data_IF_920551827089
#
_entry.id   IF_920551827089
#
_cell.length_a   1.000
_cell.length_b   1.000
_cell.length_c   1.000
_cell.angle_alpha   90.00
_cell.angle_beta   90.00
_cell.angle_gamma   90.00
#
_symmetry.space_group_name_H-M   'P 1'
#
loop_
_entity.id
_entity.type
_entity.pdbx_description
1 polymer ?
#
# COMPACT_ATOMS: atom_id res chain seq x y z
N UNK A 1 20.55 41.45 58.48
CA UNK A 1 21.53 41.08 57.50
C UNK A 1 20.24 40.64 57.04
N UNK A 2 19.28 40.58 55.60
CA UNK A 2 18.55 40.02 55.28
C UNK A 2 18.93 39.31 53.34
N UNK A 3 19.24 38.32 54.46
CA UNK A 3 19.76 37.58 53.00
C UNK A 3 18.48 37.64 51.63
N UNK A 4 18.47 37.95 50.17
CA UNK A 4 17.62 37.71 49.52
C UNK A 4 18.09 36.57 48.57
N UNK A 5 17.55 35.09 49.11
CA UNK A 5 17.53 34.19 47.71
C UNK A 5 16.81 34.33 46.62
N UNK A 6 17.24 34.61 45.78
CA UNK A 6 16.76 35.11 44.46
C UNK A 6 16.41 33.91 43.70
N UNK A 7 15.64 32.62 43.74
CA UNK A 7 14.80 31.37 42.92
C UNK A 7 15.01 31.62 41.33
N UNK A 8 15.91 30.87 40.70
CA UNK A 8 15.74 31.27 39.32
C UNK A 8 15.45 30.16 38.53
N UNK A 9 14.17 30.67 38.65
CA UNK A 9 13.24 29.07 37.91
C UNK A 9 13.37 28.75 36.81
N UNK A 10 14.12 28.13 36.37
CA UNK A 10 14.61 27.52 34.74
C UNK A 10 13.24 26.48 34.34
N UNK A 11 12.75 27.66 33.51
CA UNK A 11 11.44 26.90 32.57
C UNK A 11 12.47 26.20 31.52
N UNK A 12 12.28 25.16 31.56
CA UNK A 12 12.29 23.73 30.43
C UNK A 12 11.52 23.78 29.91
N UNK A 13 11.27 24.41 28.66
CA UNK A 13 10.44 24.02 27.75
C UNK A 13 10.73 22.44 26.91
N UNK A 14 9.68 21.57 27.21
CA UNK A 14 9.85 21.10 26.23
C UNK A 14 9.35 20.82 24.86
N UNK A 15 10.04 21.06 24.20
CA UNK A 15 9.35 20.92 22.86
C UNK A 15 8.56 20.04 22.36
N UNK A 16 7.40 19.81 22.48
CA UNK A 16 6.74 18.48 21.64
C UNK A 16 7.41 18.51 20.30
N UNK A 17 7.86 17.73 19.48
CA UNK A 17 8.32 17.18 18.81
C UNK A 17 6.79 16.16 17.80
N UNK A 18 5.99 16.84 17.76
CA UNK A 18 4.79 16.48 16.76
C UNK A 18 6.04 15.65 15.93
N UNK A 19 5.80 14.24 15.83
CA UNK A 19 6.32 13.51 14.39
C UNK A 19 4.74 13.48 13.73
N UNK A 20 4.87 14.35 12.70
CA UNK A 20 4.08 14.07 11.06
C UNK A 20 4.34 12.96 11.19
N UNK A 21 3.89 11.86 11.11
CA UNK A 21 3.46 10.72 10.23
C UNK A 21 3.19 10.98 9.30
N UNK A 22 4.17 11.11 8.02
CA UNK A 22 3.39 11.64 6.55
C UNK A 22 1.98 10.39 6.80
N UNK A 23 0.71 10.92 6.04
CA UNK A 23 -0.37 10.25 6.00
C UNK A 23 -0.03 9.07 4.79
N UNK A 24 0.32 7.73 5.13
CA UNK A 24 0.70 6.94 4.24
C UNK A 24 -0.43 6.67 3.05
N UNK A 25 -1.43 6.84 3.11
CA UNK A 25 -2.89 7.19 2.44
C UNK A 25 -2.74 7.84 0.98
N UNK A 26 -1.53 8.61 0.85
CA UNK A 26 -1.14 9.27 -0.08
C UNK A 26 -0.45 8.64 -1.10
N UNK A 27 0.47 7.58 -0.58
CA UNK A 27 1.34 6.86 -1.38
C UNK A 27 0.30 6.04 -2.61
N UNK A 28 -1.14 5.63 -2.28
CA UNK A 28 -1.78 4.65 -2.75
C UNK A 28 -2.71 5.41 -3.72
N UNK A 29 -3.01 6.34 -2.95
CA UNK A 29 -4.19 7.17 -3.18
C UNK A 29 -3.86 7.73 -5.01
N UNK A 30 -4.82 7.66 -6.06
CA UNK A 30 -4.76 8.25 -7.04
C UNK A 30 -5.08 7.15 -8.28
N UNK A 31 -5.06 6.61 -9.62
CA UNK A 31 -5.40 6.45 -10.46
C UNK A 31 -3.74 5.62 -11.08
N UNK A 32 -4.51 4.48 -11.53
CA UNK A 32 -3.00 3.27 -11.62
C UNK A 32 -3.75 2.22 -13.01
N UNK A 33 -2.84 2.56 -13.67
CA UNK A 33 -3.16 1.49 -15.55
C UNK A 33 -2.52 0.66 -14.87
N UNK A 34 -2.79 -0.69 -15.18
CA UNK A 34 -2.45 -2.14 -15.60
C UNK A 34 -1.76 -2.24 -16.39
N UNK A 35 0.03 -2.31 -16.29
CA UNK A 35 0.83 -2.47 -17.60
C UNK A 35 1.33 -3.80 -17.98
N UNK A 36 1.36 -4.68 -17.33
CA UNK A 36 1.67 -5.56 -17.65
C UNK A 36 1.48 -6.76 -16.46
N UNK A 37 1.66 -8.37 -16.80
CA UNK A 37 1.16 -9.23 -16.28
C UNK A 37 2.86 -9.68 -14.97
N UNK A 38 2.96 -10.12 -13.85
CA UNK A 38 3.78 -10.81 -13.19
C UNK A 38 3.64 -12.13 -13.03
N UNK A 39 2.61 -12.30 -13.00
CA UNK A 39 2.14 -14.08 -12.27
C UNK A 39 0.98 -14.46 -12.60
N UNK A 40 0.92 -15.65 -12.30
CA UNK A 40 -0.46 -16.59 -12.20
C UNK A 40 -0.78 -17.22 -10.66
N UNK A 41 -1.81 -16.98 -10.03
CA UNK A 41 -2.37 -18.28 -9.30
C UNK A 41 -2.59 -19.40 -9.43
N UNK A 42 -2.85 -20.57 -9.13
CA UNK A 42 -3.43 -21.77 -9.59
C UNK A 42 -4.67 -21.75 -9.70
N UNK A 43 -5.30 -20.86 -9.53
CA UNK A 43 -6.79 -20.49 -10.07
C UNK A 43 -7.25 -19.82 -10.60
N UNK A 44 -6.17 -18.86 -11.52
CA UNK A 44 -6.33 -17.85 -12.57
C UNK A 44 -7.24 -18.54 -14.08
N UNK A 45 -7.48 -17.64 -14.87
CA UNK A 45 -8.03 -17.81 -15.94
C UNK A 45 -7.50 -17.83 -16.99
N UNK A 46 -6.00 -17.40 -16.73
CA UNK A 46 -4.91 -17.62 -17.40
C UNK A 46 -4.42 -16.46 -18.36
N UNK A 47 -3.70 -16.64 -19.41
CA UNK A 47 -3.96 -15.49 -19.79
C UNK A 47 -4.82 -14.64 -20.90
N UNK A 48 -5.89 -15.36 -21.53
CA UNK A 48 -7.29 -14.50 -21.47
C UNK A 48 -7.93 -13.70 -20.76
N UNK A 49 -8.09 -13.92 -19.74
CA UNK A 49 -8.24 -13.13 -18.05
C UNK A 49 -6.93 -11.86 -18.18
N UNK A 50 -5.60 -12.11 -18.13
CA UNK A 50 -4.85 -11.35 -18.38
C UNK A 50 -4.50 -10.28 -18.86
N UNK A 51 -5.03 -10.81 -20.60
CA UNK A 51 -5.22 -9.82 -21.79
C UNK A 51 -6.76 -8.63 -21.79
N UNK A 52 -7.75 -9.31 -20.76
CA UNK A 52 -9.13 -8.56 -20.23
C UNK A 52 -8.15 -7.64 -19.55
N UNK A 53 -7.60 -7.39 -18.82
CA UNK A 53 -7.01 -6.62 -17.34
C UNK A 53 -6.13 -5.80 -17.76
N UNK A 54 -5.41 -6.17 -18.72
CA UNK A 54 -4.38 -4.91 -19.33
C UNK A 54 -4.83 -3.61 -20.34
N UNK A 55 -4.30 -2.41 -19.51
CA UNK A 55 -4.91 -1.03 -19.92
C UNK A 55 -5.68 -0.52 -19.10
N UNK A 56 -6.33 -1.33 -17.73
CA UNK A 56 -7.57 -1.01 -17.17
C UNK A 56 -7.18 -0.09 -16.13
N UNK A 57 -7.98 0.81 -15.44
CA UNK A 57 -7.41 1.84 -14.34
C UNK A 57 -7.98 1.09 -13.28
N UNK A 58 -7.56 0.89 -12.76
CA UNK A 58 -7.65 1.05 -10.67
C UNK A 58 -7.42 2.20 -9.84
N UNK A 59 -8.32 2.85 -9.57
CA UNK A 59 -8.51 4.06 -8.59
C UNK A 59 -8.64 3.24 -7.26
N UNK A 60 -7.41 4.04 -6.70
CA UNK A 60 -7.77 3.88 -4.70
C UNK A 60 -8.12 5.24 -4.50
N UNK A 61 -9.05 5.53 -3.76
CA UNK A 61 -9.40 6.61 -2.96
C UNK A 61 -9.15 6.35 -1.43
N UNK A 62 -9.30 7.39 -0.39
CA UNK A 62 -8.81 6.85 0.90
C UNK A 62 -9.38 6.00 1.76
N UNK A 63 -10.83 5.57 1.35
CA UNK A 63 -12.05 4.64 1.86
C UNK A 63 -12.31 3.70 0.73
N UNK A 64 -11.54 3.64 -0.60
CA UNK A 64 -12.39 2.68 -1.73
C UNK A 64 -11.61 2.52 -2.49
N UNK A 65 -11.68 1.38 -3.43
CA UNK A 65 -10.95 0.82 -4.30
C UNK A 65 -11.66 0.30 -5.15
N UNK A 66 -11.88 1.61 -6.74
CA UNK A 66 -12.41 0.99 -7.74
C UNK A 66 -11.48 0.36 -9.28
N UNK A 67 -12.31 -0.80 -9.63
CA UNK A 67 -11.62 -1.87 -10.36
C UNK A 67 -12.08 -2.48 -10.97
N UNK A 68 -12.05 -2.87 -12.93
CA UNK A 68 -12.81 -3.90 -13.47
C UNK A 68 -14.40 -3.62 -13.00
N UNK A 69 -15.21 -2.95 -13.32
CA UNK A 69 -16.57 -2.41 -12.74
C UNK A 69 -16.47 -2.53 -11.17
N UNK A 70 -15.79 -2.88 -10.48
CA UNK A 70 -16.01 -3.04 -9.11
C UNK A 70 -15.72 -2.43 -8.23
N UNK A 71 -16.46 -1.92 -7.25
CA UNK A 71 -16.15 -0.90 -5.84
C UNK A 71 -15.51 -1.69 -4.63
N UNK A 72 -15.07 -1.83 -4.04
CA UNK A 72 -14.20 -2.38 -3.16
C UNK A 72 -14.57 -1.04 -1.77
N UNK A 73 -15.26 -1.28 -0.78
CA UNK A 73 -15.05 -0.09 0.23
C UNK A 73 -15.02 -0.82 1.70
N UNK A 74 -13.52 -1.11 2.58
CA UNK A 74 -14.02 -1.53 4.04
C UNK A 74 -14.14 -1.34 4.48
N UNK A 75 -15.43 -1.88 5.38
CA UNK A 75 -16.36 -1.27 6.76
C UNK A 75 -14.94 -0.72 7.52
N UNK A 76 -14.31 -1.29 8.45
CA UNK A 76 -13.02 -1.55 9.34
C UNK A 76 -12.01 -0.38 8.59
N UNK A 77 -12.25 0.23 7.19
CA UNK A 77 -11.09 1.27 6.11
C UNK A 77 -9.79 0.20 6.10
N UNK A 78 -8.35 0.80 5.35
CA UNK A 78 -7.23 0.15 5.37
C UNK A 78 -6.53 0.29 6.22
N UNK A 79 -5.90 -0.12 6.12
CA UNK A 79 -4.50 -0.14 6.92
C UNK A 79 -3.09 -0.33 5.95
N UNK A 80 -2.45 0.39 6.76
CA UNK A 80 -0.89 0.59 5.82
C UNK A 80 0.15 0.38 6.54
N UNK A 81 1.00 -0.67 6.26
CA UNK A 81 2.45 -0.99 7.04
C UNK A 81 3.51 -1.66 6.16
N UNK A 82 4.16 -1.53 6.74
CA UNK A 82 6.18 -2.02 5.72
C UNK A 82 6.09 -3.34 5.94
N UNK A 83 5.82 -4.33 5.70
CA UNK A 83 6.03 -5.98 5.74
C UNK A 83 7.44 -6.51 5.10
N UNK A 84 7.84 -7.51 5.10
CA UNK A 84 8.92 -8.63 4.61
C UNK A 84 7.42 -9.30 3.13
N UNK A 85 8.40 -8.63 2.50
CA UNK A 85 7.41 -8.68 1.29
C UNK A 85 7.06 -10.57 1.07
N UNK A 86 7.95 -11.40 0.99
CA UNK A 86 7.89 -12.35 0.17
C UNK A 86 6.97 -13.49 1.09
N UNK A 87 7.23 -13.67 2.22
CA UNK A 87 5.92 -14.42 3.05
C UNK A 87 4.76 -13.41 3.00
N UNK A 88 4.51 -12.44 2.69
CA UNK A 88 3.00 -11.70 2.57
C UNK A 88 2.73 -12.05 0.90
N UNK A 89 3.59 -12.05 -0.21
CA UNK A 89 3.31 -12.16 -1.70
C UNK A 89 2.93 -14.08 -1.03
N UNK A 90 3.42 -14.94 -0.95
CA UNK A 90 3.10 -16.07 -0.85
C UNK A 90 1.66 -16.20 -0.29
N UNK A 91 1.45 -15.57 0.98
CA UNK A 91 0.22 -15.90 1.38
C UNK A 91 -1.14 -15.29 0.87
N UNK A 92 -0.57 -14.34 -0.17
CA UNK A 92 -1.66 -13.73 -0.57
C UNK A 92 -2.09 -14.08 -1.67
N UNK A 93 -0.70 -14.21 -2.33
CA UNK A 93 -0.91 -14.63 -3.92
C UNK A 93 -0.61 -16.06 -4.42
N UNK A 94 0.38 -16.70 -3.75
CA UNK A 94 1.18 -17.26 -3.90
C UNK A 94 2.25 -17.51 -4.86
N UNK A 95 3.02 -16.25 -5.29
CA UNK A 95 3.91 -16.14 -6.04
C UNK A 95 5.37 -15.56 -5.26
N UNK A 96 6.30 -15.77 -6.08
CA UNK A 96 7.82 -15.30 -5.17
C UNK A 96 8.11 -13.58 -5.34
N UNK A 97 8.56 -13.04 -3.83
CA UNK A 97 9.31 -11.61 -4.75
C UNK A 97 9.62 -12.00 -6.17
N UNK A 98 10.47 -12.16 -6.58
CA UNK A 98 11.37 -12.26 -8.05
C UNK A 98 10.68 -12.00 -8.95
N UNK A 99 9.46 -12.93 -9.30
CA UNK A 99 8.26 -12.96 -10.00
C UNK A 99 7.77 -11.62 -10.17
N UNK A 100 7.66 -11.46 -9.04
CA UNK A 100 6.83 -9.44 -9.07
C UNK A 100 7.69 -8.21 -9.27
N UNK A 101 8.97 -8.46 -8.99
CA UNK A 101 10.10 -6.97 -8.87
C UNK A 101 9.55 -6.56 -7.71
N UNK A 102 9.49 -6.54 -6.48
CA UNK A 102 9.16 -6.12 -5.42
C UNK A 102 10.58 -6.06 -4.40
N UNK A 103 10.59 -4.88 -4.07
CA UNK A 103 11.96 -4.89 -3.11
C UNK A 103 11.67 -5.81 -1.73
N UNK A 104 12.52 -5.90 -1.13
CA UNK A 104 12.53 -7.29 0.35
C UNK A 104 11.60 -6.56 1.10
N UNK A 105 11.45 -5.65 1.52
CA UNK A 105 10.50 -4.65 2.57
C UNK A 105 9.20 -3.86 1.44
N UNK A 106 8.42 -3.99 1.66
CA UNK A 106 7.29 -2.83 0.92
C UNK A 106 6.60 -2.76 1.93
N UNK A 107 5.56 -1.40 1.37
CA UNK A 107 4.54 -0.81 1.95
C UNK A 107 3.13 -1.42 1.78
N UNK A 108 2.83 -1.99 2.18
CA UNK A 108 1.39 -2.26 2.40
C UNK A 108 0.30 -2.32 2.73
N UNK A 109 -0.76 -1.88 1.32
CA UNK A 109 -2.38 -1.53 1.79
C UNK A 109 -3.29 -2.49 1.88
N UNK A 110 -3.72 -3.07 2.42
CA UNK A 110 -4.46 -4.13 3.11
C UNK A 110 -5.54 -3.74 3.85
N UNK A 111 -6.74 -4.55 3.97
CA UNK A 111 -8.15 -4.70 4.65
C UNK A 111 -8.56 -6.12 4.70
N UNK A 112 -9.55 -6.11 5.46
CA UNK A 112 -10.55 -7.37 5.69
C UNK A 112 -11.18 -7.75 4.05
N UNK A 113 -11.54 -7.40 3.43
CA UNK A 113 -12.37 -7.36 2.13
C UNK A 113 -11.52 -6.59 0.51
N UNK A 114 -10.58 -5.62 0.66
CA UNK A 114 -10.11 -5.37 -0.60
C UNK A 114 -8.95 -5.98 -1.07
N UNK A 115 -8.68 -6.29 -1.97
CA UNK A 115 -7.29 -6.96 -3.02
C UNK A 115 -6.27 -6.43 -1.63
N UNK A 116 -5.50 -7.12 -1.38
CA UNK A 116 -4.05 -6.46 -0.77
C UNK A 116 -3.41 -5.63 -2.24
N UNK A 117 -2.69 -4.29 -1.74
CA UNK A 117 -1.95 -3.87 -2.88
C UNK A 117 -0.25 -3.63 -2.28
N UNK A 118 0.36 -3.70 -3.15
CA UNK A 118 1.89 -4.02 -2.93
C UNK A 118 2.73 -2.92 -3.42
N UNK A 119 3.40 -1.82 -3.07
CA UNK A 119 4.11 -0.52 -3.56
C UNK A 119 5.41 -1.07 -3.69
N UNK A 120 5.66 -1.04 -5.88
CA UNK A 120 7.15 -1.67 -5.74
C UNK A 120 7.69 -0.31 -6.29
N UNK A 121 7.22 0.44 -6.18
CA UNK A 121 7.88 2.03 -5.82
C UNK A 121 6.89 3.30 -5.86
N UNK A 122 7.62 4.43 -6.08
CA UNK A 122 6.92 5.78 -6.15
C UNK A 122 5.58 5.80 -6.95
N UNK A 123 6.05 5.37 -8.68
CA UNK A 123 5.01 5.05 -9.45
C UNK A 123 4.21 3.35 -10.00
N UNK A 124 4.36 2.48 -9.22
CA UNK A 124 4.09 0.98 -9.34
C UNK A 124 3.60 0.57 -8.16
N UNK A 125 2.40 -0.17 -8.19
CA UNK A 125 2.18 -1.27 -7.67
C UNK A 125 1.83 -2.31 -8.37
N UNK A 126 1.42 -3.50 -7.16
CA UNK A 126 1.67 -4.93 -7.48
C UNK A 126 0.27 -5.09 -7.31
N UNK A 127 -0.55 -6.08 -7.57
CA UNK A 127 -2.07 -6.74 -6.98
C UNK A 127 -2.58 -7.82 -7.72
N UNK A 128 -3.02 -8.84 -7.27
CA UNK A 128 -4.09 -9.77 -7.38
C UNK A 128 -5.61 -9.39 -8.06
N UNK A 129 -5.93 -10.04 -8.98
CA UNK A 129 -7.24 -9.71 -9.51
C UNK A 129 -7.36 -11.26 -10.58
N UNK A 130 -8.63 -12.03 -9.63
CA UNK A 130 -9.44 -13.08 -10.53
C UNK A 130 -8.13 -13.90 -10.90
N UNK A 131 -6.93 -13.91 -9.56
CA UNK A 131 -5.80 -14.74 -9.59
C UNK A 131 -4.85 -14.13 -10.77
N UNK A 132 -5.09 -13.15 -10.98
CA UNK A 132 -3.73 -13.03 -12.27
C UNK A 132 -3.05 -12.12 -11.21
N UNK A 133 -1.96 -11.91 -11.51
CA UNK A 133 -1.02 -10.92 -10.56
C UNK A 133 -0.84 -9.85 -11.37
N UNK A 134 -1.15 -8.51 -11.35
CA UNK A 134 -1.06 -7.56 -11.96
C UNK A 134 -0.20 -6.66 -11.55
N UNK A 135 0.88 -5.64 -12.77
CA UNK A 135 1.76 -4.39 -12.48
C UNK A 135 1.10 -3.29 -12.59
N UNK A 136 0.78 -2.53 -12.41
CA UNK A 136 0.12 -0.89 -12.46
C UNK A 136 1.29 0.03 -12.13
N UNK A 137 0.95 1.26 -13.18
CA UNK A 137 1.63 2.48 -13.13
C UNK A 137 0.99 3.36 -12.83
N UNK A 138 1.33 4.32 -11.76
CA UNK A 138 0.43 5.62 -11.32
C UNK A 138 0.05 6.82 -12.79
N UNK A 139 -1.01 7.39 -13.15
CA UNK A 139 -1.21 8.02 -14.55
C UNK A 139 -0.44 9.41 -13.51
#
# INVERSE_FOLDING_TARGET
MKQLQTALFISVIVASISAHAANPSNVFVGAWVVQDVVGYSDTSGGPPEAKRLLGKTMRIARDSIDFDGQRCQPSDGFTISTVDTAPKLLDYYQIRVTDAGLPQKTVLLDSASCAPIFRMDARRIVFGWDGVILRAIKQ
#
